data_IF_985244702951
#
_entry.id   IF_985244702951
#
_cell.length_a   1.000
_cell.length_b   1.000
_cell.length_c   1.000
_cell.angle_alpha   90.00
_cell.angle_beta   90.00
_cell.angle_gamma   90.00
#
_symmetry.space_group_name_H-M   'P 1'
#
loop_
_entity.id
_entity.type
_entity.pdbx_description
1 polymer ?
#
# COMPACT_ATOMS: atom_id res chain seq x y z
N UNK A 1 -8.01 1.50 -43.51
CA UNK A 1 -8.81 1.01 -43.00
C UNK A 1 -9.34 1.39 -41.76
N UNK A 2 -10.83 0.53 -41.71
CA UNK A 2 -11.74 1.38 -40.55
C UNK A 2 -11.40 0.11 -39.24
N UNK A 3 -10.88 1.26 -38.25
CA UNK A 3 -10.38 0.62 -36.58
C UNK A 3 -11.68 0.41 -35.91
N UNK A 4 -11.63 -1.19 -35.81
CA UNK A 4 -12.93 -2.02 -35.21
C UNK A 4 -12.52 -1.59 -33.90
N UNK A 5 -13.27 -1.38 -33.04
CA UNK A 5 -13.36 -0.95 -31.54
C UNK A 5 -12.71 -2.05 -30.80
N UNK A 6 -12.27 -2.40 -30.09
CA UNK A 6 -12.03 -3.28 -29.09
C UNK A 6 -12.60 -3.37 -27.67
N UNK A 7 -13.30 -2.46 -26.77
CA UNK A 7 -13.84 -2.27 -25.75
C UNK A 7 -14.94 -1.89 -26.49
N UNK A 8 -15.99 -3.14 -26.72
CA UNK A 8 -17.44 -3.41 -26.32
C UNK A 8 -18.20 -4.13 -25.18
N UNK A 9 -17.64 -4.18 -24.21
CA UNK A 9 -18.62 -4.82 -23.57
C UNK A 9 -19.75 -4.03 -23.03
N UNK A 10 -20.77 -4.53 -22.74
CA UNK A 10 -22.31 -3.74 -22.43
C UNK A 10 -21.60 -3.70 -21.35
N UNK A 11 -21.27 -4.21 -20.10
CA UNK A 11 -20.53 -3.51 -18.93
C UNK A 11 -19.36 -2.99 -19.24
N UNK A 12 -19.73 -1.45 -18.89
CA UNK A 12 -18.57 -0.67 -18.78
C UNK A 12 -17.85 -0.93 -16.88
N UNK A 13 -16.74 -0.16 -16.85
CA UNK A 13 -15.73 -0.49 -15.70
C UNK A 13 -16.70 0.09 -14.67
N UNK A 14 -17.44 1.22 -14.76
CA UNK A 14 -18.17 1.92 -13.28
C UNK A 14 -18.94 0.99 -13.22
N UNK A 15 -19.96 0.41 -14.11
CA UNK A 15 -21.12 -0.11 -13.48
C UNK A 15 -20.33 -1.69 -12.92
N UNK A 16 -19.34 -2.50 -13.27
CA UNK A 16 -18.51 -3.18 -12.74
C UNK A 16 -18.02 -3.27 -10.81
N UNK A 17 -17.83 -1.84 -10.92
CA UNK A 17 -17.20 -1.55 -9.71
C UNK A 17 -18.64 -1.39 -9.09
N UNK A 18 -19.57 -0.45 -9.33
CA UNK A 18 -21.05 -0.24 -8.48
C UNK A 18 -21.31 -1.86 -8.36
N UNK A 19 -21.82 -2.45 -9.24
CA UNK A 19 -22.17 -3.79 -9.05
C UNK A 19 -21.18 -4.62 -8.07
N UNK A 20 -19.61 -4.61 -8.01
CA UNK A 20 -18.78 -4.97 -6.93
C UNK A 20 -19.43 -4.63 -5.46
N UNK A 21 -19.41 -3.29 -5.23
CA UNK A 21 -19.35 -2.43 -4.21
C UNK A 21 -20.65 -2.63 -3.62
N UNK A 22 -21.82 -2.27 -4.01
CA UNK A 22 -23.04 -2.38 -4.08
C UNK A 22 -23.82 -4.01 -3.99
N UNK A 23 -23.22 -5.46 -4.53
CA UNK A 23 -23.78 -6.42 -4.50
C UNK A 23 -23.20 -7.52 -2.81
N UNK A 24 -21.94 -8.17 -3.34
CA UNK A 24 -21.67 -9.17 -1.99
C UNK A 24 -20.53 -8.69 -1.25
N UNK A 25 -20.45 -8.05 -0.28
CA UNK A 25 -19.32 -7.81 0.69
C UNK A 25 -18.11 -8.97 0.57
N UNK A 26 -18.15 -10.25 0.42
CA UNK A 26 -17.01 -10.98 -0.23
C UNK A 26 -16.37 -10.77 -1.67
N UNK A 27 -17.50 -10.37 -2.41
CA UNK A 27 -16.68 -10.05 -3.79
C UNK A 27 -15.97 -8.66 -3.63
N UNK A 28 -16.29 -7.99 -2.88
CA UNK A 28 -16.13 -6.32 -2.76
C UNK A 28 -14.56 -7.16 -2.30
N UNK A 29 -14.67 -7.68 -1.07
CA UNK A 29 -12.90 -7.87 -0.44
C UNK A 29 -12.21 -8.51 -1.38
N UNK A 30 -12.38 -9.73 -2.14
CA UNK A 30 -11.82 -10.33 -3.24
C UNK A 30 -11.36 -9.79 -3.89
N UNK A 31 -12.18 -8.58 -4.80
CA UNK A 31 -11.68 -7.68 -5.94
C UNK A 31 -10.91 -6.44 -5.25
N UNK A 32 -11.44 -5.97 -4.46
CA UNK A 32 -10.64 -4.80 -4.01
C UNK A 32 -9.75 -4.77 -2.37
N UNK A 33 -9.77 -6.34 -1.92
CA UNK A 33 -8.75 -6.71 -0.85
C UNK A 33 -9.35 -5.67 0.26
N UNK A 34 -10.39 -5.14 0.51
CA UNK A 34 -11.11 -4.29 1.49
C UNK A 34 -12.78 -4.31 1.66
N UNK A 35 -13.46 -3.79 2.34
CA UNK A 35 -15.08 -4.03 2.76
C UNK A 35 -15.84 -3.00 1.40
N UNK A 36 -16.79 -2.83 1.63
CA UNK A 36 -17.12 -1.95 0.43
C UNK A 36 -17.16 -0.32 1.35
N UNK A 37 -17.32 -0.43 2.63
CA UNK A 37 -17.26 0.57 3.50
C UNK A 37 -15.51 1.70 3.57
N UNK A 38 -14.96 0.55 3.61
CA UNK A 38 -13.36 1.01 4.02
C UNK A 38 -13.54 1.49 2.04
N UNK A 39 -13.26 1.09 1.24
CA UNK A 39 -13.39 1.20 -0.15
C UNK A 39 -13.96 2.92 -0.23
N UNK A 40 -15.19 2.98 0.21
CA UNK A 40 -15.95 4.57 0.27
C UNK A 40 -15.40 5.16 1.02
N UNK A 41 -14.66 5.06 2.51
CA UNK A 41 -13.56 6.01 3.41
C UNK A 41 -12.30 6.63 2.44
N UNK A 42 -11.92 5.21 1.81
CA UNK A 42 -10.48 5.83 1.07
C UNK A 42 -10.84 6.70 -0.27
N UNK A 43 -12.28 6.65 -1.03
CA UNK A 43 -12.37 7.47 -1.83
C UNK A 43 -13.26 8.65 -1.30
N UNK A 44 -13.06 8.97 0.02
CA UNK A 44 -13.80 10.54 0.77
C UNK A 44 -12.29 10.61 1.16
N UNK A 45 -10.93 9.62 1.19
CA UNK A 45 -9.96 10.57 1.65
C UNK A 45 -9.29 11.21 0.54
N UNK A 46 -9.19 10.42 -0.57
CA UNK A 46 -8.90 10.93 -1.75
C UNK A 46 -9.33 12.08 -2.23
N UNK A 47 -10.70 11.97 -1.97
CA UNK A 47 -10.89 13.29 -2.23
C UNK A 47 -10.83 14.28 -1.48
N UNK A 48 -10.62 14.51 -0.15
CA UNK A 48 -9.85 15.17 0.53
C UNK A 48 -8.50 16.00 0.46
N UNK A 49 -7.24 14.30 -0.46
CA UNK A 49 -6.27 14.95 -0.91
C UNK A 49 -6.29 15.62 -2.39
N UNK A 50 -7.47 16.16 -2.80
CA UNK A 50 -7.45 16.51 -4.19
C UNK A 50 -7.54 15.82 -5.50
N UNK A 51 -7.97 14.53 -5.21
CA UNK A 51 -8.41 13.55 -6.33
C UNK A 51 -9.16 13.61 -6.12
N UNK A 52 -10.23 13.63 -7.67
CA UNK A 52 -11.57 13.59 -8.15
C UNK A 52 -11.93 12.54 -9.26
N UNK A 53 -10.92 11.84 -9.56
CA UNK A 53 -10.80 11.15 -10.73
C UNK A 53 -10.85 12.42 -11.92
N UNK A 54 -11.20 11.86 -13.06
CA UNK A 54 -11.70 12.64 -14.43
C UNK A 54 -12.68 12.71 -15.34
N UNK A 55 -13.35 13.26 -16.16
CA UNK A 55 -14.82 13.42 -16.50
C UNK A 55 -14.72 12.71 -17.26
N UNK A 56 -13.23 10.86 -17.73
CA UNK A 56 -14.02 10.10 -18.41
C UNK A 56 -13.91 8.60 -17.54
N UNK A 57 -13.25 8.70 -16.25
CA UNK A 57 -13.33 8.21 -15.06
C UNK A 57 -12.88 8.49 -14.04
N UNK A 58 -14.25 8.05 -13.24
CA UNK A 58 -14.34 8.22 -11.71
C UNK A 58 -13.60 7.81 -10.86
N UNK A 59 -13.68 8.76 -9.77
CA UNK A 59 -12.49 8.38 -8.71
C UNK A 59 -12.34 6.82 -7.99
N UNK A 60 -13.89 6.29 -7.70
CA UNK A 60 -14.59 4.50 -7.33
C UNK A 60 -13.56 3.76 -9.28
N UNK A 61 -13.87 4.30 -10.51
CA UNK A 61 -13.20 3.22 -11.32
C UNK A 61 -11.67 3.57 -11.17
N UNK A 62 -11.06 4.85 -11.02
CA UNK A 62 -9.74 4.40 -10.70
C UNK A 62 -9.12 4.14 -9.54
N UNK A 63 -9.79 3.94 -8.76
CA UNK A 63 -9.19 3.39 -7.45
C UNK A 63 -9.10 2.34 -7.60
N UNK A 64 -10.78 1.52 -7.94
CA UNK A 64 -10.75 0.07 -8.37
C UNK A 64 -10.08 -0.46 -9.48
N UNK A 65 -9.37 -0.13 -10.47
CA UNK A 65 -8.30 -0.53 -11.06
C UNK A 65 -7.42 -0.59 -10.73
N UNK A 66 -6.65 0.37 -9.49
CA UNK A 66 -5.38 0.48 -8.64
C UNK A 66 -5.23 -0.35 -8.15
N UNK A 67 -6.84 -0.92 -7.34
CA UNK A 67 -6.25 -2.07 -6.34
C UNK A 67 -6.75 -3.23 -6.59
N UNK A 68 -7.42 -3.52 -7.77
CA UNK A 68 -7.28 -4.93 -8.77
C UNK A 68 -5.95 -5.12 -9.29
N UNK A 69 -5.01 -4.27 -10.17
CA UNK A 69 -3.74 -4.52 -10.05
C UNK A 69 -2.95 -4.84 -9.34
N UNK A 70 -2.78 -4.09 -8.04
CA UNK A 70 -1.72 -4.20 -6.48
C UNK A 70 -2.12 -5.27 -5.90
N UNK A 71 -3.59 -5.56 -5.68
CA UNK A 71 -4.10 -6.50 -5.11
C UNK A 71 -4.11 -8.29 -5.25
N UNK A 72 -3.63 -8.23 -6.84
CA UNK A 72 -3.81 -8.93 -7.89
C UNK A 72 -2.77 -9.47 -8.17
N UNK A 73 -2.08 -8.66 -8.81
CA UNK A 73 -0.68 -8.86 -9.47
C UNK A 73 -1.01 -9.08 -11.08
N UNK A 74 -2.12 -8.39 -11.43
CA UNK A 74 -3.24 -8.43 -12.72
C UNK A 74 -2.38 -7.69 -13.66
N UNK A 75 -2.09 -8.32 -14.98
CA UNK A 75 -1.25 -7.65 -16.16
C UNK A 75 -2.90 -6.48 -17.07
N UNK A 76 -2.07 -5.44 -17.11
CA UNK A 76 -2.54 -4.02 -17.71
C UNK A 76 -3.63 -4.87 -18.90
N UNK A 77 -3.33 -5.53 -19.53
CA UNK A 77 -4.25 -6.60 -21.03
C UNK A 77 -5.61 -7.14 -20.38
N UNK A 78 -5.29 -7.96 -18.69
CA UNK A 78 -6.53 -8.33 -18.21
C UNK A 78 -7.55 -7.35 -17.70
N UNK A 79 -7.06 -5.87 -17.17
CA UNK A 79 -7.50 -5.15 -16.66
C UNK A 79 -8.16 -4.56 -17.65
N UNK A 80 -8.01 -4.08 -18.84
CA UNK A 80 -8.49 -3.35 -19.87
C UNK A 80 -9.69 -3.96 -20.59
N UNK A 81 -9.27 -5.25 -20.83
CA UNK A 81 -10.61 -6.40 -20.44
C UNK A 81 -11.99 -5.76 -19.45
N UNK A 82 -11.29 -6.30 -18.39
CA UNK A 82 -11.82 -6.16 -17.33
C UNK A 82 -13.03 -4.36 -17.14
N UNK A 83 -12.28 -3.53 -17.40
CA UNK A 83 -12.66 -1.87 -17.33
C UNK A 83 -13.40 -1.31 -18.65
N UNK A 84 -12.43 -1.72 -19.89
CA UNK A 84 -13.19 -1.41 -21.11
C UNK A 84 -12.41 0.22 -21.31
N UNK A 85 -11.60 0.07 -21.29
CA UNK A 85 -10.51 1.27 -20.91
C UNK A 85 -9.02 0.93 -21.92
N UNK A 86 -8.62 1.75 -22.65
CA UNK A 86 -7.04 1.39 -23.29
C UNK A 86 -6.10 1.17 -21.97
N UNK A 87 -4.89 1.01 -22.65
CA UNK A 87 -4.04 0.82 -21.64
C UNK A 87 -3.16 1.57 -20.85
N UNK A 88 -3.13 2.80 -22.06
CA UNK A 88 -3.10 4.08 -21.60
C UNK A 88 -3.97 4.68 -20.67
N UNK A 89 -4.70 4.71 -20.54
CA UNK A 89 -5.99 5.60 -19.76
C UNK A 89 -5.97 4.78 -18.60
N UNK A 90 -5.33 3.55 -18.63
CA UNK A 90 -5.50 2.46 -17.01
C UNK A 90 -4.37 3.06 -16.90
N UNK A 91 -3.27 3.12 -17.42
CA UNK A 91 -1.94 3.51 -16.84
C UNK A 91 -1.63 4.65 -16.25
N UNK A 92 -2.31 5.61 -16.82
CA UNK A 92 -2.55 6.85 -16.26
C UNK A 92 -2.75 7.04 -15.09
N UNK A 93 -4.03 6.54 -14.68
CA UNK A 93 -5.10 6.45 -13.79
C UNK A 93 -4.26 5.71 -12.61
N UNK A 94 -3.77 4.52 -12.78
CA UNK A 94 -2.78 3.73 -11.85
C UNK A 94 -2.07 4.34 -11.29
N UNK A 95 -0.80 5.18 -12.10
CA UNK A 95 0.43 5.86 -11.92
C UNK A 95 -0.07 6.79 -10.70
N UNK A 96 -1.24 7.69 -11.32
CA UNK A 96 -1.85 8.69 -10.52
C UNK A 96 -2.17 8.43 -9.22
N UNK A 97 -3.23 7.32 -8.63
CA UNK A 97 -3.55 6.71 -7.46
C UNK A 97 -2.06 6.35 -6.81
N UNK A 98 -1.39 5.60 -7.71
CA UNK A 98 -0.14 5.16 -6.82
C UNK A 98 0.87 6.39 -6.40
N UNK A 99 1.01 7.15 -7.41
CA UNK A 99 1.82 8.16 -7.19
C UNK A 99 1.17 8.75 -5.72
N UNK A 100 0.29 9.44 -5.65
CA UNK A 100 -1.14 10.51 -4.56
C UNK A 100 -0.45 9.24 -3.40
N UNK A 101 -0.78 8.16 -3.37
CA UNK A 101 -0.82 7.44 -2.24
C UNK A 101 0.15 7.92 -1.17
N UNK A 102 1.59 7.40 -1.72
CA UNK A 102 3.07 7.12 -1.12
C UNK A 102 3.78 8.80 -0.67
N UNK A 103 2.93 9.78 -1.91
CA UNK A 103 3.72 11.10 -1.94
C UNK A 103 2.55 12.09 -1.27
N UNK A 104 1.92 11.75 -1.18
CA UNK A 104 1.04 13.07 -0.45
C UNK A 104 -0.07 12.16 1.08
N UNK A 105 0.17 11.33 0.92
CA UNK A 105 -1.09 10.45 1.96
C UNK A 105 -0.32 10.06 3.36
N UNK A 106 1.21 9.30 2.89
CA UNK A 106 1.67 8.44 3.87
C UNK A 106 2.33 9.69 5.11
N UNK A 107 2.57 10.53 4.75
CA UNK A 107 2.81 11.49 5.86
C UNK A 107 2.14 11.87 6.96
N UNK A 108 0.53 11.90 6.57
CA UNK A 108 -0.47 12.02 7.49
C UNK A 108 -1.18 10.52 8.13
N UNK A 109 -0.67 9.51 7.34
CA UNK A 109 -1.28 8.07 7.44
C UNK A 109 -0.49 7.33 8.44
N UNK A 110 0.96 6.92 7.92
CA UNK A 110 1.25 6.27 8.22
C UNK A 110 2.42 7.13 9.43
N UNK A 111 2.16 7.17 10.42
CA UNK A 111 2.60 7.85 11.61
C UNK A 111 2.58 7.31 13.13
N UNK A 112 2.96 7.36 13.81
CA UNK A 112 2.48 6.85 15.11
C UNK A 112 1.44 7.77 15.99
N UNK A 113 0.28 7.16 16.55
CA UNK A 113 -0.62 8.13 16.56
C UNK A 113 -0.45 8.69 17.97
N UNK A 114 0.37 8.43 19.08
CA UNK A 114 1.52 9.11 20.08
C UNK A 114 2.72 9.34 19.49
N UNK A 115 3.47 10.47 19.21
CA UNK A 115 4.87 10.58 19.05
C UNK A 115 5.57 10.40 19.98
N UNK A 116 4.50 10.97 21.18
CA UNK A 116 5.53 11.29 22.50
C UNK A 116 5.70 9.25 22.98
N UNK A 117 5.28 8.63 23.01
CA UNK A 117 5.30 7.25 23.53
C UNK A 117 5.48 6.84 24.68
N UNK A 118 4.95 7.77 25.35
CA UNK A 118 5.09 8.07 26.87
C UNK A 118 4.07 6.84 27.65
N UNK A 119 3.04 6.51 27.00
CA UNK A 119 2.21 5.11 27.80
C UNK A 119 2.35 3.91 27.02
N UNK A 120 2.52 2.84 27.32
CA UNK A 120 2.65 1.43 26.83
C UNK A 120 0.65 0.90 26.91
N UNK A 121 -0.07 0.73 25.75
CA UNK A 121 -1.19 0.46 25.95
C UNK A 121 -2.03 -0.16 26.88
N UNK A 122 -3.38 -0.15 27.51
CA UNK A 122 -3.70 -0.63 28.34
C UNK A 122 -3.86 -1.97 28.31
N UNK A 123 -4.24 -2.46 27.18
CA UNK A 123 -4.58 -3.62 26.94
C UNK A 123 -3.04 -5.09 26.39
N UNK A 124 -2.51 -3.96 26.70
CA UNK A 124 -0.65 -4.45 26.40
C UNK A 124 -0.38 -4.42 28.04
N UNK A 125 -0.44 -3.92 29.06
CA UNK A 125 -0.35 -3.41 30.55
C UNK A 125 -0.94 -4.32 31.16
N UNK A 126 -2.15 -4.72 30.60
CA UNK A 126 -3.29 -5.85 31.68
C UNK A 126 -2.88 -7.30 31.02
N UNK A 127 -2.52 -7.54 29.82
CA UNK A 127 -2.10 -8.74 29.92
C UNK A 127 -0.70 -9.66 29.94
N UNK A 128 -0.76 -10.58 30.98
CA UNK A 128 -0.33 -11.79 31.23
C UNK A 128 0.79 -12.12 30.45
N UNK A 129 0.55 -12.60 29.37
CA UNK A 129 1.56 -12.49 28.40
C UNK A 129 2.72 -11.55 27.94
N UNK A 130 2.16 -10.52 28.13
CA UNK A 130 2.76 -9.28 27.29
C UNK A 130 3.41 -8.42 28.03
N UNK A 131 2.81 -8.50 29.95
CA UNK A 131 3.56 -7.79 30.33
C UNK A 131 4.57 -8.83 31.44
N UNK A 132 5.27 -8.38 31.87
CA UNK A 132 6.32 -6.70 31.98
C UNK A 132 7.07 -6.38 30.49
N UNK A 133 7.33 -7.71 29.82
CA UNK A 133 7.69 -8.39 28.95
C UNK A 133 8.18 -6.76 27.89
N UNK A 134 6.97 -6.71 27.69
CA UNK A 134 7.08 -5.68 26.45
C UNK A 134 6.73 -3.88 27.03
N UNK A 135 7.35 -3.94 28.43
CA UNK A 135 7.70 -2.44 28.99
C UNK A 135 8.57 -1.86 28.19
N UNK A 136 7.95 -0.72 27.89
CA UNK A 136 8.98 0.88 27.47
C UNK A 136 8.77 0.25 25.56
N UNK A 137 8.32 -1.37 25.43
CA UNK A 137 8.39 -1.21 23.75
C UNK A 137 6.90 -0.69 23.21
N UNK A 138 7.51 0.14 21.95
CA UNK A 138 6.35 0.82 21.30
C UNK A 138 5.78 0.45 19.83
N UNK A 139 6.60 -1.04 19.79
CA UNK A 139 6.02 -1.43 18.11
C UNK A 139 6.98 -2.58 18.12
N UNK A 140 6.71 -2.81 16.72
CA UNK A 140 7.59 -4.18 16.10
C UNK A 140 8.40 -3.15 15.13
N UNK A 141 9.37 -3.36 14.69
CA UNK A 141 10.01 -3.59 13.16
C UNK A 141 10.72 -5.06 12.53
N UNK A 142 9.84 -5.30 11.15
CA UNK A 142 10.62 -6.08 10.30
C UNK A 142 10.74 -5.70 9.37
N UNK A 143 11.18 -6.34 8.16
CA UNK A 143 11.35 -6.75 6.63
C UNK A 143 10.59 -7.71 5.87
N UNK A 144 9.91 -7.20 5.17
CA UNK A 144 9.24 -7.59 3.88
C UNK A 144 9.94 -7.35 2.45
N UNK A 145 10.10 -9.23 1.95
CA UNK A 145 10.71 -8.93 0.82
C UNK A 145 9.54 -8.95 -0.15
N UNK A 146 9.40 -7.79 -0.90
CA UNK A 146 8.66 -7.90 -2.20
C UNK A 146 9.23 -8.37 -3.23
N UNK A 147 8.75 -9.25 -3.94
CA UNK A 147 9.02 -9.96 -5.15
C UNK A 147 9.35 -8.47 -6.63
N UNK A 148 10.36 -8.81 -7.15
CA UNK A 148 10.35 -7.51 -8.23
C UNK A 148 11.07 -8.27 -9.24
N UNK A 149 11.26 -7.86 -10.64
CA UNK A 149 11.57 -8.16 -11.90
C UNK A 149 12.89 -6.97 -12.32
N UNK A 150 13.93 -7.40 -11.67
CA UNK A 150 14.59 -6.24 -12.53
C UNK A 150 15.79 -7.16 -13.85
N UNK A 151 16.41 -6.10 -14.45
CA UNK A 151 17.10 -6.27 -15.90
C UNK A 151 18.41 -7.28 -15.05
N UNK A 152 18.70 -8.44 -16.13
CA UNK A 152 19.78 -9.57 -15.45
C UNK A 152 21.18 -8.48 -15.03
N UNK A 153 21.49 -7.46 -15.96
CA UNK A 153 22.99 -7.00 -15.13
C UNK A 153 22.49 -6.42 -13.76
N UNK A 154 21.66 -5.86 -13.57
CA UNK A 154 21.03 -5.07 -11.85
C UNK A 154 20.83 -6.54 -10.94
N UNK A 155 20.66 -7.13 -11.43
CA UNK A 155 19.96 -8.30 -10.33
C UNK A 155 20.65 -8.60 -8.85
N UNK A 156 21.95 -8.82 -8.99
CA UNK A 156 22.99 -9.13 -8.00
C UNK A 156 22.25 -8.78 -6.66
N UNK A 157 22.28 -7.00 -6.56
CA UNK A 157 22.02 -6.88 -5.32
C UNK A 157 20.38 -7.29 -4.94
N UNK A 158 19.78 -7.66 -5.54
CA UNK A 158 18.34 -7.86 -5.40
C UNK A 158 18.08 -9.08 -4.87
N UNK A 159 19.00 -10.00 -5.40
CA UNK A 159 18.67 -11.57 -4.80
C UNK A 159 18.73 -11.77 -3.53
N UNK A 160 17.35 -12.10 -2.71
CA UNK A 160 17.18 -11.91 -1.20
C UNK A 160 17.77 -13.74 -0.86
N UNK A 161 17.43 -13.82 0.45
CA UNK A 161 17.38 -15.40 1.14
C UNK A 161 17.35 -16.57 0.13
N UNK A 162 16.05 -15.94 -0.15
CA UNK A 162 15.19 -17.22 -1.09
C UNK A 162 15.44 -17.67 -2.43
N UNK A 163 17.17 -16.62 -2.79
CA UNK A 163 17.45 -16.78 -4.30
C UNK A 163 16.52 -16.34 -5.81
N UNK A 164 15.33 -15.04 -5.09
CA UNK A 164 15.16 -14.73 -6.02
C UNK A 164 15.17 -13.24 -5.68
N UNK A 165 14.91 -12.06 -6.88
CA UNK A 165 14.83 -11.01 -6.89
C UNK A 165 14.26 -10.30 -6.42
N UNK A 166 14.51 -9.67 -5.33
CA UNK A 166 13.13 -8.70 -4.44
C UNK A 166 13.35 -7.25 -3.86
N UNK A 167 12.89 -6.67 -3.50
CA UNK A 167 13.30 -5.64 -2.78
C UNK A 167 12.45 -5.62 -1.28
N UNK A 168 13.00 -4.94 -0.67
CA UNK A 168 13.18 -5.21 0.91
C UNK A 168 12.36 -3.73 1.63
N UNK A 169 11.44 -4.03 2.26
CA UNK A 169 10.80 -3.36 3.15
C UNK A 169 10.47 -3.40 4.10
N UNK A 170 11.54 -2.51 4.86
CA UNK A 170 11.28 -2.57 6.51
C UNK A 170 10.29 -1.61 7.02
N UNK A 171 9.26 -1.99 7.65
CA UNK A 171 8.28 -1.67 8.41
C UNK A 171 8.08 -1.87 9.71
N UNK A 172 7.57 -0.58 10.30
CA UNK A 172 7.39 -0.77 11.94
C UNK A 172 5.91 -0.09 12.11
N UNK A 173 5.35 -1.15 13.40
CA UNK A 173 3.95 -1.22 13.78
C UNK A 173 3.50 -0.90 15.32
N UNK A 174 2.56 -0.48 15.84
CA UNK A 174 2.39 -0.50 16.77
C UNK A 174 1.30 -1.66 17.44
N UNK A 175 0.93 -1.54 18.37
CA UNK A 175 0.27 -2.81 19.12
C UNK A 175 -0.77 -3.15 18.54
N UNK A 176 -1.70 -2.44 17.75
CA UNK A 176 -2.96 -2.29 17.17
C UNK A 176 -2.72 -2.97 15.89
N UNK A 177 -1.36 -3.42 15.52
CA UNK A 177 -1.40 -4.10 14.00
C UNK A 177 -1.12 -2.73 13.30
N UNK A 178 -0.83 -0.97 13.55
CA UNK A 178 -0.93 -0.27 12.22
C UNK A 178 0.46 0.12 12.33
N UNK A 179 0.48 0.17 10.90
CA UNK A 179 1.79 0.31 10.77
C UNK A 179 2.23 2.37 10.65
N UNK A 180 3.23 2.80 11.45
CA UNK A 180 3.48 3.37 12.17
C UNK A 180 4.89 4.39 11.36
N UNK A 181 5.56 2.87 10.73
CA UNK A 181 6.76 3.83 9.85
C UNK A 181 6.76 2.67 8.41
N UNK A 182 7.46 3.11 7.66
CA UNK A 182 7.82 2.10 6.58
C UNK A 182 8.98 3.03 5.85
N UNK A 183 10.06 1.91 5.34
CA UNK A 183 11.09 2.70 4.35
C UNK A 183 11.14 1.04 3.69
N UNK A 184 10.53 1.69 2.01
CA UNK A 184 10.56 0.71 0.83
C UNK A 184 11.59 0.98 -0.16
N UNK A 185 11.95 0.14 -1.04
CA UNK A 185 13.12 0.12 -2.39
C UNK A 185 14.30 -0.16 -2.13
N UNK A 186 14.48 -0.87 -0.55
CA UNK A 186 16.42 -1.42 -0.54
C UNK A 186 16.30 -2.72 -1.12
N UNK A 187 17.37 -3.25 -1.42
CA UNK A 187 17.98 -4.56 -1.90
C UNK A 187 17.55 -5.26 -1.42
N UNK A 188 17.27 -6.71 -2.26
CA UNK A 188 16.64 -7.52 -1.47
C UNK A 188 17.85 -8.34 -0.51
N UNK A 189 18.65 -8.34 -1.35
CA UNK A 189 20.03 -8.50 -0.37
C UNK A 189 20.18 -7.39 1.07
N UNK A 190 19.75 -6.57 1.04
CA UNK A 190 20.15 -5.68 2.35
C UNK A 190 19.77 -6.35 3.48
N UNK A 191 19.94 -6.23 4.43
CA UNK A 191 19.56 -6.52 6.23
C UNK A 191 18.98 -5.44 6.73
N UNK A 192 17.91 -6.18 7.02
CA UNK A 192 16.98 -5.25 7.78
C UNK A 192 17.22 -4.61 8.87
N UNK A 193 18.97 -4.72 9.46
CA UNK A 193 19.54 -3.69 10.16
C UNK A 193 20.06 -2.65 9.65
N UNK A 194 20.37 -2.57 8.52
CA UNK A 194 21.30 -2.00 7.40
C UNK A 194 20.52 -0.57 7.02
N UNK A 195 18.87 -1.15 6.70
CA UNK A 195 17.61 -0.28 6.40
C UNK A 195 17.64 0.18 7.78
N UNK A 196 17.20 0.24 8.93
CA UNK A 196 16.98 0.48 9.98
C UNK A 196 18.03 1.94 10.31
N UNK A 197 19.68 1.21 10.65
CA UNK A 197 20.23 2.18 10.73
C UNK A 197 20.67 3.30 9.79
N UNK A 198 20.02 2.93 7.90
CA UNK A 198 20.23 4.11 7.44
C UNK A 198 19.01 5.22 7.86
N UNK A 199 17.89 4.52 8.28
CA UNK A 199 16.73 5.54 8.51
C UNK A 199 16.73 6.06 10.14
N UNK A 200 17.77 5.75 10.82
CA UNK A 200 17.77 6.13 12.15
C UNK A 200 18.83 7.70 12.00
N UNK A 201 20.36 7.64 11.04
CA UNK A 201 21.32 8.49 10.66
C UNK A 201 20.94 9.43 9.97
N UNK A 202 19.39 9.23 9.11
CA UNK A 202 18.85 10.48 7.98
C UNK A 202 18.13 10.52 8.55
N UNK A 203 17.85 12.31 8.87
CA UNK A 203 16.61 13.26 9.30
C UNK A 203 15.31 13.35 8.39
N UNK A 204 15.53 12.82 7.12
CA UNK A 204 14.91 12.78 6.07
C UNK A 204 14.21 11.92 5.82
N UNK A 205 14.34 10.76 6.64
CA UNK A 205 13.50 9.40 6.83
C UNK A 205 12.58 9.54 7.29
N UNK A 206 12.61 11.01 8.67
CA UNK A 206 11.58 10.78 9.45
C UNK A 206 11.20 9.72 10.55
N UNK A 207 12.25 8.94 10.97
CA UNK A 207 11.89 7.85 11.41
C UNK A 207 11.39 8.25 13.08
N UNK A 208 10.34 7.48 13.58
CA UNK A 208 10.12 7.91 14.95
C UNK A 208 11.09 7.58 15.51
N UNK A 209 11.44 8.85 16.43
CA UNK A 209 12.29 8.22 17.75
C UNK A 209 11.00 8.22 19.23
N UNK A 210 11.74 7.40 19.64
CA UNK A 210 11.15 7.14 21.88
C UNK A 210 12.16 8.91 22.17
N UNK A 211 11.65 9.23 23.16
CA UNK A 211 12.00 10.09 24.01
C UNK A 211 13.64 9.46 24.31
N UNK A 212 14.36 10.83 24.74
CA UNK A 212 15.81 10.09 25.32
C UNK A 212 15.45 9.77 26.80
N UNK A 213 15.99 8.87 27.40
CA UNK A 213 16.05 8.00 28.63
C UNK A 213 14.63 7.07 28.86
N UNK A 214 14.13 6.70 28.28
CA UNK A 214 13.52 5.34 28.42
C UNK A 214 14.03 3.98 27.70
#
# INVERSE_FOLDING_TARGET
MIKVPLHRNIQTGYEWVQYTLTGNEEKCRRHFRMSSHVFGQLCKTLCQYRYNGTRRVCLEESLAMTLVILGHAEGNRMVQDRFQHSGETMHRHVTTVVTLLPTVMVADIIKPADPTFWDVPKHIQHSSRCWPHFKGCIGAIDGVHVPVVVPVDDQHPYYGKKGITTTNCMCACDFDMKFTFACVGWEGSAHVTRIFLSCLNNESSNFPKAPAGL
#
